data_IF_174520656887
#
_entry.id   IF_174520656887
#
_cell.length_a   1.000
_cell.length_b   1.000
_cell.length_c   1.000
_cell.angle_alpha   90.00
_cell.angle_beta   90.00
_cell.angle_gamma   90.00
#
_symmetry.space_group_name_H-M   'P 1'
#
loop_
_entity.id
_entity.type
_entity.pdbx_description
1 polymer ?
#
# COMPACT_ATOMS: atom_id res chain seq x y z
N UNK A 1 25.25 -20.87 47.21
CA UNK A 1 25.33 -19.82 45.76
C UNK A 1 26.06 -19.78 45.00
N UNK A 2 26.51 -20.40 44.40
CA UNK A 2 27.89 -20.16 43.36
C UNK A 2 27.63 -20.22 42.09
N UNK A 3 28.28 -19.38 41.61
CA UNK A 3 28.76 -18.80 39.69
C UNK A 3 28.65 -20.65 39.26
N UNK A 4 28.38 -20.40 37.91
CA UNK A 4 29.13 -20.90 36.55
C UNK A 4 28.89 -20.78 35.34
N UNK A 5 30.02 -20.16 34.98
CA UNK A 5 30.22 -20.03 33.38
C UNK A 5 30.24 -21.38 32.25
N UNK A 6 29.85 -21.21 31.24
CA UNK A 6 30.35 -21.81 30.23
C UNK A 6 29.71 -21.14 28.60
N UNK A 7 30.65 -19.93 28.35
CA UNK A 7 31.97 -20.52 27.77
C UNK A 7 31.17 -21.19 26.12
N UNK A 8 30.81 -20.01 24.97
CA UNK A 8 30.82 -20.89 23.55
C UNK A 8 32.06 -20.27 22.85
N UNK A 9 33.25 -20.25 22.79
CA UNK A 9 34.06 -19.89 21.50
C UNK A 9 33.93 -20.52 20.22
N UNK A 10 34.27 -19.84 18.91
CA UNK A 10 34.80 -20.61 17.51
C UNK A 10 33.50 -20.59 16.22
N UNK A 11 33.82 -19.81 15.31
CA UNK A 11 34.94 -19.56 14.95
C UNK A 11 34.87 -18.94 13.75
N UNK A 12 35.49 -17.59 13.29
CA UNK A 12 35.71 -16.81 12.09
C UNK A 12 36.91 -18.03 10.95
N UNK A 13 35.85 -18.11 10.27
CA UNK A 13 36.77 -18.44 8.79
C UNK A 13 35.85 -17.57 7.37
N UNK A 14 36.87 -17.02 7.13
CA UNK A 14 36.79 -16.08 5.68
C UNK A 14 37.73 -17.19 4.47
N UNK A 15 36.60 -17.50 3.75
CA UNK A 15 36.94 -18.18 2.26
C UNK A 15 36.12 -18.20 1.67
N UNK A 16 36.32 -17.28 -0.07
CA UNK A 16 37.39 -17.05 -0.84
C UNK A 16 36.61 -17.76 -2.03
N UNK A 17 36.21 -16.86 -3.05
CA UNK A 17 36.02 -16.83 -4.02
C UNK A 17 36.22 -18.74 -4.76
N UNK A 18 34.86 -18.27 -6.13
CA UNK A 18 35.01 -18.81 -7.42
C UNK A 18 34.12 -18.53 -8.32
N UNK A 19 34.03 -17.77 -9.07
CA UNK A 19 33.17 -18.08 -10.44
C UNK A 19 33.19 -19.74 -11.54
N UNK A 20 32.08 -20.59 -11.55
CA UNK A 20 32.36 -21.42 -12.60
C UNK A 20 31.64 -20.93 -14.28
N UNK A 21 32.61 -19.66 -14.61
CA UNK A 21 31.71 -19.40 -16.04
C UNK A 21 32.18 -21.15 -16.71
N UNK A 22 31.04 -21.92 -17.37
CA UNK A 22 31.78 -22.77 -18.52
C UNK A 22 31.18 -22.24 -19.33
N UNK A 23 32.03 -21.96 -20.34
CA UNK A 23 32.66 -21.65 -21.96
C UNK A 23 32.88 -23.44 -22.33
N UNK A 24 31.95 -23.44 -23.31
CA UNK A 24 32.02 -24.95 -24.51
C UNK A 24 32.55 -24.20 -26.02
N UNK A 25 34.11 -24.24 -26.09
CA UNK A 25 34.39 -23.68 -27.95
C UNK A 25 33.72 -24.98 -28.59
N UNK A 26 34.17 -24.29 -29.97
CA UNK A 26 33.73 -25.11 -31.27
C UNK A 26 34.74 -26.02 -31.46
N UNK A 27 34.72 -27.30 -32.07
CA UNK A 27 35.26 -27.84 -33.62
C UNK A 27 34.30 -28.41 -34.45
N UNK A 28 33.87 -27.59 -35.63
CA UNK A 28 34.37 -27.53 -37.08
C UNK A 28 34.14 -28.83 -38.03
N UNK A 29 33.51 -27.96 -39.30
CA UNK A 29 33.78 -28.19 -40.47
C UNK A 29 32.90 -29.49 -40.86
N UNK A 30 32.09 -29.91 -41.95
CA UNK A 30 32.47 -29.90 -43.33
C UNK A 30 30.78 -29.37 -44.14
N UNK A 31 31.24 -28.87 -45.13
CA UNK A 31 29.62 -28.80 -46.44
C UNK A 31 29.70 -29.68 -47.13
N UNK A 32 28.46 -30.58 -47.17
CA UNK A 32 28.39 -31.41 -48.68
C UNK A 32 26.68 -30.96 -48.66
N UNK A 33 26.60 -30.11 -50.15
CA UNK A 33 25.34 -29.90 -51.53
C UNK A 33 25.23 -31.64 -51.42
N UNK A 34 23.98 -31.63 -51.57
CA UNK A 34 23.01 -32.38 -52.51
C UNK A 34 21.45 -32.06 -52.42
N UNK A 35 20.69 -32.43 -52.99
CA UNK A 35 19.33 -32.62 -53.60
C UNK A 35 18.79 -33.97 -52.82
N UNK A 36 17.98 -33.70 -52.30
CA UNK A 36 16.53 -34.58 -51.95
C UNK A 36 15.29 -34.52 -51.16
N UNK A 37 13.68 -34.71 -51.50
CA UNK A 37 12.35 -34.38 -51.12
C UNK A 37 12.44 -34.37 -49.98
N UNK A 38 11.02 -34.36 -49.94
CA UNK A 38 10.21 -33.69 -48.79
C UNK A 38 9.80 -35.22 -48.05
N UNK A 39 11.05 -35.57 -46.69
CA UNK A 39 10.36 -36.47 -45.52
C UNK A 39 8.99 -36.12 -45.51
N UNK A 40 7.84 -36.73 -45.17
CA UNK A 40 6.95 -36.46 -44.91
C UNK A 40 6.79 -37.06 -42.42
N UNK A 41 7.15 -35.91 -41.86
CA UNK A 41 7.76 -36.47 -40.72
C UNK A 41 6.19 -36.35 -40.29
N UNK A 42 5.82 -37.84 -39.67
CA UNK A 42 4.72 -38.37 -39.14
C UNK A 42 4.66 -37.81 -37.73
N UNK A 43 3.78 -36.56 -37.07
CA UNK A 43 3.91 -36.38 -36.38
C UNK A 43 2.88 -37.09 -34.95
N UNK A 44 3.68 -38.03 -34.19
CA UNK A 44 3.02 -38.52 -33.30
C UNK A 44 2.39 -37.64 -32.12
N UNK A 45 0.87 -37.36 -32.40
CA UNK A 45 0.28 -36.69 -31.16
C UNK A 45 0.51 -36.98 -29.78
N UNK A 46 1.18 -36.12 -28.95
CA UNK A 46 1.22 -36.76 -27.75
C UNK A 46 -0.24 -36.67 -26.47
N UNK A 47 -0.44 -37.47 -25.65
CA UNK A 47 -1.97 -37.41 -24.85
C UNK A 47 -2.41 -36.15 -24.70
N UNK A 48 -3.39 -35.73 -24.94
CA UNK A 48 -3.37 -34.78 -24.12
C UNK A 48 -3.88 -34.72 -22.41
N UNK A 49 -2.99 -34.44 -21.74
CA UNK A 49 -3.35 -33.85 -20.31
C UNK A 49 -4.85 -33.47 -20.03
N UNK A 50 -5.24 -33.82 -19.68
CA UNK A 50 -6.80 -33.49 -19.18
C UNK A 50 -6.29 -32.54 -18.14
N UNK A 51 -6.51 -31.06 -18.25
CA UNK A 51 -6.46 -30.26 -16.91
C UNK A 51 -7.28 -31.09 -15.87
N UNK A 52 -6.71 -31.16 -14.73
CA UNK A 52 -7.44 -31.59 -13.68
C UNK A 52 -8.40 -30.39 -13.22
N UNK A 53 -9.93 -30.42 -12.82
CA UNK A 53 -10.18 -29.38 -12.43
C UNK A 53 -9.67 -28.51 -10.98
N UNK A 54 -9.46 -27.21 -11.45
CA UNK A 54 -9.02 -26.47 -9.71
C UNK A 54 -10.37 -26.44 -9.53
N UNK A 55 -10.15 -27.26 -8.23
CA UNK A 55 -11.37 -27.00 -6.87
C UNK A 55 -11.63 -25.50 -6.66
N UNK A 56 -13.10 -25.16 -6.68
CA UNK A 56 -12.93 -23.99 -6.28
C UNK A 56 -12.68 -23.55 -4.70
N UNK A 57 -11.79 -22.23 -4.30
CA UNK A 57 -11.49 -22.15 -2.82
C UNK A 57 -12.51 -22.11 -1.97
N UNK A 58 -12.49 -23.46 -0.79
CA UNK A 58 -13.39 -22.83 0.48
C UNK A 58 -13.67 -21.31 0.81
N UNK A 59 -14.85 -20.95 0.95
CA UNK A 59 -14.38 -19.52 1.82
C UNK A 59 -14.04 -19.67 3.38
N UNK A 60 -13.24 -18.48 3.40
CA UNK A 60 -13.11 -18.48 4.74
C UNK A 60 -14.38 -18.32 5.82
N UNK A 61 -13.93 -18.75 7.48
CA UNK A 61 -14.41 -18.22 8.71
C UNK A 61 -14.09 -17.10 9.05
N UNK A 62 -14.82 -15.94 8.70
CA UNK A 62 -14.46 -14.82 9.56
C UNK A 62 -14.78 -14.47 10.68
N UNK A 63 -15.95 -15.11 11.60
CA UNK A 63 -16.20 -15.59 12.83
C UNK A 63 -14.65 -15.82 13.77
N UNK A 64 -13.45 -16.47 13.13
CA UNK A 64 -12.34 -17.06 13.77
C UNK A 64 -11.88 -15.60 13.73
N UNK A 65 -11.59 -15.19 14.59
CA UNK A 65 -10.22 -14.41 15.16
C UNK A 65 -9.20 -14.42 14.44
N UNK A 66 -8.90 -15.25 14.13
CA UNK A 66 -7.57 -15.71 13.32
C UNK A 66 -7.42 -15.17 12.11
N UNK A 67 -8.75 -15.09 11.31
CA UNK A 67 -8.96 -14.34 9.71
C UNK A 67 -9.01 -12.70 9.68
N UNK A 68 -8.36 -12.32 11.02
CA UNK A 68 -8.13 -10.89 11.41
C UNK A 68 -6.91 -10.77 11.98
N UNK A 69 -6.00 -9.34 10.93
CA UNK A 69 -4.94 -8.89 11.34
C UNK A 69 -5.44 -7.96 12.67
N UNK A 70 -5.99 -6.89 12.30
CA UNK A 70 -6.84 -6.07 13.76
C UNK A 70 -8.14 -6.31 13.78
N UNK A 71 -8.11 -7.21 14.72
CA UNK A 71 -10.31 -6.53 15.89
C UNK A 71 -9.95 -5.94 16.68
N UNK A 72 -11.19 -4.93 16.86
CA UNK A 72 -10.92 -4.30 18.40
C UNK A 72 -11.11 -5.13 19.60
N UNK A 73 -10.46 -4.48 20.74
CA UNK A 73 -10.40 -5.29 22.21
C UNK A 73 -9.74 -6.64 22.09
N UNK A 74 -8.57 -6.64 20.91
CA UNK A 74 -7.49 -7.57 21.43
C UNK A 74 -5.95 -7.40 21.06
N UNK A 75 -4.91 -8.41 21.62
CA UNK A 75 -3.16 -7.38 21.61
C UNK A 75 -3.03 -8.55 20.24
N UNK A 76 -3.13 -7.73 19.10
CA UNK A 76 -2.70 -8.06 17.74
C UNK A 76 -1.85 -7.32 16.73
N UNK A 77 -2.10 -7.36 15.36
CA UNK A 77 -0.86 -6.17 14.64
C UNK A 77 -1.49 -5.17 14.72
N UNK A 78 -2.43 -4.61 15.56
CA UNK A 78 -2.70 -3.08 15.79
C UNK A 78 -2.59 -2.74 16.75
N UNK A 79 -2.12 -3.26 17.78
CA UNK A 79 -1.66 -3.26 19.21
C UNK A 79 -0.27 -3.24 19.45
N UNK A 80 0.07 -1.91 18.84
CA UNK A 80 1.61 -1.33 18.45
C UNK A 80 1.60 0.17 18.72
N UNK A 81 2.71 0.36 19.36
CA UNK A 81 3.11 1.78 20.08
C UNK A 81 3.53 2.51 18.43
N UNK A 82 2.94 3.89 18.39
CA UNK A 82 3.29 4.62 17.38
C UNK A 82 3.76 6.10 17.65
N UNK A 83 4.56 6.21 18.82
CA UNK A 83 4.87 7.32 19.33
C UNK A 83 6.08 7.63 18.41
N UNK A 84 6.69 8.98 17.99
CA UNK A 84 6.82 9.72 16.97
C UNK A 84 7.70 10.73 17.63
N UNK A 85 9.61 10.54 16.71
CA UNK A 85 10.18 11.76 17.02
C UNK A 85 10.14 12.81 16.34
N UNK A 86 9.38 13.91 16.62
CA UNK A 86 9.68 14.92 15.40
C UNK A 86 10.41 15.91 15.47
N UNK A 87 11.23 16.36 14.41
CA UNK A 87 12.77 16.97 14.65
C UNK A 87 12.71 18.02 13.72
N UNK A 88 12.60 19.48 14.85
CA UNK A 88 12.42 20.41 14.43
C UNK A 88 13.42 21.59 13.58
N UNK A 89 13.43 22.14 12.54
CA UNK A 89 14.52 23.15 11.81
C UNK A 89 15.65 23.39 12.64
N UNK A 90 15.51 23.48 13.51
CA UNK A 90 16.93 23.89 14.39
C UNK A 90 17.46 22.86 15.15
N UNK A 91 16.88 21.24 14.22
CA UNK A 91 17.67 20.24 15.19
C UNK A 91 17.18 19.46 16.25
N UNK A 92 16.05 19.89 17.25
CA UNK A 92 15.60 19.86 18.19
C UNK A 92 14.86 18.94 18.05
N UNK A 93 14.94 17.54 18.75
CA UNK A 93 14.04 16.23 19.26
C UNK A 93 13.25 16.67 20.38
N UNK A 94 11.65 16.05 20.01
CA UNK A 94 10.76 15.82 20.92
C UNK A 94 10.00 15.02 20.42
N UNK A 95 9.27 14.70 21.63
CA UNK A 95 8.55 13.29 21.35
C UNK A 95 6.83 13.67 21.27
N UNK A 96 6.24 13.08 20.80
CA UNK A 96 4.67 13.02 20.18
C UNK A 96 4.39 11.56 20.09
N UNK A 97 3.82 11.41 21.41
CA UNK A 97 3.39 10.31 22.15
C UNK A 97 1.56 10.03 21.18
N UNK A 98 1.51 9.01 20.72
CA UNK A 98 0.63 8.11 20.63
C UNK A 98 -0.70 7.81 21.31
N UNK A 99 -1.61 6.94 21.43
CA UNK A 99 -2.60 6.18 21.89
C UNK A 99 -3.92 5.85 21.06
N UNK A 100 -4.16 4.87 21.42
CA UNK A 100 -5.43 3.95 20.53
C UNK A 100 -6.59 5.15 21.41
N UNK A 101 -7.95 5.27 20.36
CA UNK A 101 -9.19 5.40 21.52
C UNK A 101 -10.09 4.18 21.03
N UNK A 102 -10.22 3.38 22.02
CA UNK A 102 -10.76 2.49 21.58
C UNK A 102 -12.66 2.38 22.21
N UNK A 103 -12.36 3.82 22.55
CA UNK A 103 -13.94 4.35 22.54
C UNK A 103 -13.95 5.47 21.72
N UNK A 104 -13.44 4.90 20.06
CA UNK A 104 -13.29 6.20 18.91
C UNK A 104 -15.23 5.82 18.47
N UNK A 105 -15.68 6.64 17.55
CA UNK A 105 -17.26 6.86 17.70
C UNK A 105 -17.51 6.09 15.98
N UNK A 106 -16.62 5.94 15.24
CA UNK A 106 -16.16 5.51 13.89
C UNK A 106 -15.67 4.18 13.84
N UNK A 107 -15.89 3.62 12.60
CA UNK A 107 -15.04 2.20 12.35
C UNK A 107 -13.84 2.49 11.39
N UNK A 108 -12.75 1.67 10.86
CA UNK A 108 -12.20 1.70 10.13
C UNK A 108 -12.16 0.25 9.86
N UNK A 109 -12.14 0.03 8.54
CA UNK A 109 -12.18 -1.15 7.89
C UNK A 109 -11.08 -0.99 6.42
N UNK A 110 -9.78 -1.95 7.11
CA UNK A 110 -8.76 -1.84 5.69
C UNK A 110 -8.43 -3.08 5.35
N UNK A 111 -8.10 -3.00 3.68
CA UNK A 111 -7.84 -3.80 2.75
C UNK A 111 -6.16 -3.91 2.67
N UNK A 112 -5.24 -4.61 3.16
CA UNK A 112 -4.18 -4.08 2.90
C UNK A 112 -3.30 -4.54 1.40
N UNK A 113 -2.05 -3.87 0.90
CA UNK A 113 -1.73 -4.22 -0.08
C UNK A 113 -1.06 -5.98 -0.59
N UNK A 114 -0.60 -5.93 -1.62
CA UNK A 114 0.87 -6.96 -1.93
C UNK A 114 1.74 -6.95 -1.04
N UNK A 115 2.01 -7.83 -0.06
CA UNK A 115 2.55 -7.89 0.92
C UNK A 115 3.35 -9.51 1.01
N UNK A 116 2.67 -10.35 0.89
CA UNK A 116 2.85 -11.88 1.32
C UNK A 116 4.12 -11.95 0.46
N UNK A 117 4.97 -13.17 1.11
CA UNK A 117 6.44 -13.73 1.09
C UNK A 117 5.51 -14.88 0.34
N UNK A 118 4.90 -15.47 0.37
CA UNK A 118 4.62 -17.02 -0.14
C UNK A 118 4.99 -17.08 -1.33
N UNK A 119 5.03 -18.20 -1.89
CA UNK A 119 5.81 -18.92 -3.39
C UNK A 119 4.56 -18.97 -4.17
N UNK A 120 3.10 -19.06 -3.81
CA UNK A 120 2.07 -19.23 -4.30
C UNK A 120 1.50 -17.66 -5.03
N UNK A 121 0.60 -18.00 -6.03
CA UNK A 121 -0.09 -16.76 -6.85
C UNK A 121 -0.51 -16.52 -5.50
N UNK A 122 -1.20 -16.36 -4.73
CA UNK A 122 -2.22 -16.05 -3.35
C UNK A 122 -1.58 -16.23 -2.28
N UNK A 123 -1.69 -15.71 -1.41
CA UNK A 123 -1.37 -16.06 0.16
C UNK A 123 -2.09 -17.01 0.79
N UNK A 124 -2.05 -17.33 1.55
CA UNK A 124 -2.70 -18.61 2.32
C UNK A 124 -3.39 -17.32 3.72
N UNK A 125 -3.96 -17.81 5.01
CA UNK A 125 -4.68 -17.47 6.09
C UNK A 125 -3.80 -17.36 6.96
N UNK A 126 -2.16 -17.39 6.92
CA UNK A 126 -1.35 -17.59 8.48
C UNK A 126 -0.80 -16.18 7.84
N UNK A 127 -0.92 -14.98 8.65
CA UNK A 127 -0.24 -13.89 8.50
C UNK A 127 1.57 -14.19 8.50
N UNK A 128 2.50 -13.50 7.78
CA UNK A 128 3.42 -13.22 7.59
C UNK A 128 4.21 -11.79 8.16
N UNK A 129 5.70 -11.89 8.42
CA UNK A 129 6.24 -10.22 9.12
C UNK A 129 5.69 -9.32 7.64
N UNK A 130 6.00 -9.91 7.46
CA UNK A 130 4.83 -8.24 6.15
C UNK A 130 4.07 -8.05 6.07
N UNK A 131 2.55 -8.96 6.62
CA UNK A 131 1.48 -8.95 6.46
C UNK A 131 1.18 -8.07 7.84
N UNK A 132 2.06 -8.15 8.66
CA UNK A 132 1.98 -7.88 9.84
C UNK A 132 2.84 -6.38 10.28
N UNK A 133 3.69 -6.20 8.94
CA UNK A 133 4.57 -5.07 9.12
C UNK A 133 3.63 -3.84 8.20
N UNK A 134 2.66 -4.23 7.37
CA UNK A 134 2.03 -3.81 6.61
C UNK A 134 1.01 -2.92 7.46
N UNK A 135 0.02 -3.63 8.17
CA UNK A 135 -0.47 -3.12 9.23
C UNK A 135 0.23 -2.00 10.32
N UNK A 136 1.46 -2.02 10.22
CA UNK A 136 2.31 -1.09 11.20
C UNK A 136 2.56 0.20 10.47
N UNK A 137 2.68 -0.33 9.30
CA UNK A 137 2.84 1.19 7.86
C UNK A 137 1.48 1.73 7.68
N UNK A 138 0.58 1.70 7.08
CA UNK A 138 -0.31 1.91 6.83
C UNK A 138 -1.87 1.99 7.81
N UNK A 139 -2.06 1.23 8.88
CA UNK A 139 -3.24 1.59 9.35
C UNK A 139 -3.37 1.88 10.84
N UNK A 140 -2.15 0.65 11.84
CA UNK A 140 -2.86 0.54 12.91
C UNK A 140 -2.57 2.25 13.48
N UNK A 141 -1.95 3.17 13.43
CA UNK A 141 -1.81 4.67 13.93
C UNK A 141 -3.09 5.07 13.53
N UNK A 142 -4.02 4.79 12.85
CA UNK A 142 -5.35 4.77 12.74
C UNK A 142 -6.40 4.71 14.22
N UNK A 143 -6.23 3.62 15.01
CA UNK A 143 -6.75 2.82 15.47
C UNK A 143 -6.92 4.45 16.90
N UNK A 144 -6.18 5.70 16.67
CA UNK A 144 -6.48 6.79 17.79
C UNK A 144 -7.33 7.94 17.07
N UNK A 145 -8.48 7.40 15.86
CA UNK A 145 -9.95 8.07 15.43
C UNK A 145 -10.91 7.04 15.51
N UNK A 146 -10.38 5.41 14.85
CA UNK A 146 -11.80 4.52 14.69
C UNK A 146 -10.98 3.13 15.41
N UNK A 147 -12.05 2.25 15.53
CA UNK A 147 -11.74 0.43 15.46
C UNK A 147 -11.90 0.25 14.40
N UNK A 148 -9.99 -0.26 14.88
CA UNK A 148 -9.69 -1.12 13.50
C UNK A 148 -10.13 -2.42 13.22
N UNK A 149 -10.61 -2.69 12.16
CA UNK A 149 -10.75 -4.32 11.72
C UNK A 149 -10.16 -4.29 10.30
N UNK A 150 -9.03 -5.13 10.37
CA UNK A 150 -8.23 -5.40 8.92
C UNK A 150 -8.44 -7.03 8.80
N UNK A 151 -9.26 -7.51 7.81
CA UNK A 151 -9.18 -8.96 7.59
C UNK A 151 -7.87 -9.70 7.41
N UNK A 152 -7.51 -10.68 7.68
CA UNK A 152 -6.76 -11.31 6.53
C UNK A 152 -7.56 -12.20 5.24
N UNK A 153 -6.42 -12.09 4.26
CA UNK A 153 -7.22 -12.36 2.85
C UNK A 153 -6.09 -12.78 2.06
N UNK A 154 -6.83 -14.09 1.22
CA UNK A 154 -5.62 -14.56 0.28
C UNK A 154 -5.20 -13.78 -1.19
N UNK A 155 -4.59 -12.53 -0.78
CA UNK A 155 -4.04 -11.71 -1.55
C UNK A 155 -3.44 -12.04 -2.87
N UNK A 156 -3.58 -11.72 -3.74
CA UNK A 156 -2.06 -11.97 -4.50
C UNK A 156 -0.72 -11.37 -3.89
N UNK A 157 0.28 -12.33 -3.77
CA UNK A 157 1.27 -12.23 -3.12
C UNK A 157 2.72 -11.53 -4.09
N UNK A 158 3.67 -10.98 -3.47
CA UNK A 158 5.01 -10.77 -4.25
C UNK A 158 5.47 -11.56 -5.11
N UNK A 159 5.41 -13.27 -5.37
CA UNK A 159 5.30 -13.92 -6.03
C UNK A 159 4.33 -13.65 -7.24
N UNK A 160 3.14 -13.85 -6.92
CA UNK A 160 2.03 -13.93 -8.03
C UNK A 160 2.29 -12.24 -8.89
N UNK A 161 2.22 -11.78 -8.39
CA UNK A 161 2.42 -9.90 -8.92
C UNK A 161 3.43 -9.97 -9.85
N UNK A 162 4.76 -9.93 -9.41
CA UNK A 162 5.74 -10.36 -10.16
C UNK A 162 5.72 -11.14 -11.76
N UNK A 163 4.75 -12.14 -11.90
CA UNK A 163 4.41 -12.76 -12.60
C UNK A 163 3.16 -12.29 -13.45
N UNK A 164 2.42 -11.53 -12.66
CA UNK A 164 1.59 -10.65 -13.56
C UNK A 164 2.24 -9.12 -13.99
N UNK A 165 3.37 -8.69 -13.69
CA UNK A 165 4.02 -8.07 -14.33
C UNK A 165 4.90 -8.03 -15.58
N UNK A 166 5.33 -9.58 -15.52
CA UNK A 166 6.08 -9.97 -16.74
C UNK A 166 5.54 -9.50 -18.18
N UNK A 167 6.55 -9.30 -18.85
CA UNK A 167 5.74 -9.18 -20.46
C UNK A 167 4.81 -10.34 -21.16
N UNK A 168 3.56 -9.86 -21.38
CA UNK A 168 2.84 -9.89 -21.62
C UNK A 168 1.47 -10.69 -20.56
N UNK A 169 2.21 -10.52 -18.83
CA UNK A 169 1.00 -10.44 -18.32
C UNK A 169 -0.12 -9.57 -18.65
N UNK A 170 -1.27 -9.64 -17.33
CA UNK A 170 -2.28 -9.32 -17.19
C UNK A 170 -1.87 -8.89 -15.52
N UNK A 171 -2.42 -7.92 -15.35
CA UNK A 171 -3.09 -7.03 -14.22
C UNK A 171 -4.44 -7.13 -13.59
N UNK A 172 -4.28 -8.75 -12.58
CA UNK A 172 -6.08 -8.50 -12.52
C UNK A 172 -5.58 -8.22 -10.65
N UNK A 173 -6.18 -7.54 -10.04
CA UNK A 173 -5.90 -7.16 -8.37
C UNK A 173 -6.99 -7.34 -7.59
N UNK A 174 -8.70 -7.22 -8.24
CA UNK A 174 -9.87 -7.22 -7.84
C UNK A 174 -10.61 -8.12 -8.11
N UNK A 175 -10.36 -9.10 -8.80
CA UNK A 175 -11.46 -10.59 -9.10
C UNK A 175 -10.56 -11.75 -8.24
N UNK A 176 -11.20 -13.27 -8.40
CA UNK A 176 -11.30 -14.13 -7.38
C UNK A 176 -11.31 -14.22 -5.97
N UNK A 177 -10.31 -15.01 -5.85
CA UNK A 177 -10.27 -15.56 -4.20
C UNK A 177 -10.19 -14.06 -3.42
N UNK A 178 -9.10 -13.14 -3.54
CA UNK A 178 -8.94 -12.19 -2.67
C UNK A 178 -9.83 -11.06 -2.96
N UNK A 179 -10.96 -11.02 -4.25
CA UNK A 179 -12.64 -10.35 -3.68
C UNK A 179 -13.40 -10.83 -2.87
N UNK A 180 -13.18 -11.96 -3.11
CA UNK A 180 -14.73 -12.96 -3.05
C UNK A 180 -14.30 -13.18 -1.35
N UNK A 181 -12.84 -13.16 -0.83
CA UNK A 181 -12.26 -13.12 0.81
C UNK A 181 -12.45 -11.78 1.70
N UNK A 182 -12.86 -10.84 0.72
CA UNK A 182 -12.97 -9.47 1.62
C UNK A 182 -14.37 -8.86 1.22
N UNK A 183 -14.92 -9.31 0.65
CA UNK A 183 -16.71 -9.21 0.29
C UNK A 183 -17.19 -9.83 1.19
N UNK A 184 -16.78 -11.51 1.73
CA UNK A 184 -16.99 -11.74 2.67
C UNK A 184 -17.10 -11.68 4.36
N UNK A 185 -15.39 -10.99 4.09
CA UNK A 185 -15.15 -10.17 5.43
C UNK A 185 -15.83 -9.01 5.80
N UNK A 186 -15.97 -7.92 5.02
CA UNK A 186 -17.21 -7.12 5.11
C UNK A 186 -18.21 -7.24 5.26
N UNK A 187 -19.31 -8.14 4.42
CA UNK A 187 -20.56 -8.74 5.10
C UNK A 187 -20.34 -9.12 6.44
N UNK A 188 -19.25 -10.16 6.89
CA UNK A 188 -19.24 -10.73 8.20
C UNK A 188 -19.33 -9.40 9.57
N UNK A 189 -17.88 -8.54 8.91
CA UNK A 189 -18.18 -7.20 10.17
C UNK A 189 -19.94 -6.22 9.76
N UNK A 190 -19.83 -5.76 8.87
CA UNK A 190 -21.37 -5.54 8.86
C UNK A 190 -22.85 -6.27 9.41
N UNK A 191 -22.47 -7.55 9.57
CA UNK A 191 -23.68 -7.92 10.22
C UNK A 191 -23.22 -8.34 11.77
N UNK A 192 -21.64 -8.22 11.85
CA UNK A 192 -21.84 -8.62 13.56
C UNK A 192 -20.74 -7.78 14.53
N UNK A 193 -20.69 -6.92 13.94
CA UNK A 193 -18.89 -5.84 14.48
C UNK A 193 -19.62 -4.86 14.10
N UNK A 194 -19.83 -3.89 13.32
CA UNK A 194 -20.52 -2.62 12.82
C UNK A 194 -21.30 -1.86 13.82
N UNK A 195 -22.71 -2.66 14.22
CA UNK A 195 -23.63 -2.62 14.79
C UNK A 195 -24.13 -1.29 14.55
N UNK A 196 -24.25 -0.73 12.67
CA UNK A 196 -24.80 0.69 12.79
C UNK A 196 -23.94 2.00 12.33
N UNK A 197 -22.48 1.61 12.96
CA UNK A 197 -21.66 2.87 12.82
C UNK A 197 -21.23 2.96 11.67
N UNK A 198 -20.61 4.86 11.59
CA UNK A 198 -19.97 5.57 10.84
C UNK A 198 -18.86 4.41 10.33
N UNK A 199 -18.27 4.28 9.08
CA UNK A 199 -17.40 3.42 9.01
C UNK A 199 -16.12 4.03 8.05
N UNK A 200 -14.97 4.47 7.69
CA UNK A 200 -13.99 4.76 6.64
C UNK A 200 -13.43 3.39 6.13
N UNK A 201 -13.21 3.81 5.04
CA UNK A 201 -12.62 2.28 4.08
C UNK A 201 -11.43 2.78 3.77
N UNK A 202 -10.43 2.42 4.32
CA UNK A 202 -9.12 2.51 4.16
C UNK A 202 -8.58 1.17 3.14
N UNK A 203 -7.26 1.72 2.40
CA UNK A 203 -6.57 0.92 1.73
C UNK A 203 -5.69 1.07 0.50
N UNK A 204 -4.76 0.32 0.21
CA UNK A 204 -3.81 1.05 -0.38
C UNK A 204 -3.76 -0.14 -1.67
N UNK A 205 -3.18 0.58 -2.81
CA UNK A 205 -2.31 -0.58 -3.90
C UNK A 205 -3.39 -2.09 -4.14
N UNK A 206 -3.27 -3.34 -4.12
CA UNK A 206 -4.21 -4.17 -4.43
C UNK A 206 -5.22 -4.14 -3.55
N UNK A 207 -5.26 -3.65 -2.13
CA UNK A 207 -6.67 -3.21 -1.77
C UNK A 207 -7.28 -2.45 -2.27
N UNK A 208 -6.67 -1.68 -2.86
CA UNK A 208 -7.75 0.21 -3.59
C UNK A 208 -8.42 -0.58 -4.12
N UNK A 209 -7.68 -1.68 -5.60
CA UNK A 209 -8.53 -2.28 -6.75
C UNK A 209 -9.30 -2.55 -6.13
N UNK A 210 -9.67 -3.96 -4.99
CA UNK A 210 -10.83 -4.69 -4.41
C UNK A 210 -11.67 -3.15 -3.50
N UNK A 211 -11.42 -2.65 -3.05
CA UNK A 211 -12.30 -1.47 -2.11
C UNK A 211 -12.49 -0.57 -3.83
N UNK A 212 -12.19 -0.41 -4.68
CA UNK A 212 -12.67 0.39 -6.31
C UNK A 212 -13.86 -0.50 -6.20
N UNK A 213 -14.14 -1.99 -6.70
CA UNK A 213 -14.96 -2.84 -6.61
C UNK A 213 -16.06 -2.97 -5.58
N UNK A 214 -15.86 -3.39 -4.43
CA UNK A 214 -16.54 -3.31 -3.64
C UNK A 214 -17.00 -2.30 -3.48
N UNK A 215 -16.77 -0.88 -3.66
CA UNK A 215 -17.14 0.74 -3.30
C UNK A 215 -18.52 -0.02 -4.72
N UNK A 216 -18.49 -0.11 -5.50
CA UNK A 216 -18.90 0.23 -6.79
C UNK A 216 -20.15 -0.85 -7.06
N UNK A 217 -19.63 -1.79 -6.16
CA UNK A 217 -20.85 -2.95 -6.53
C UNK A 217 -21.76 -2.72 -5.39
N UNK A 218 -21.11 -2.79 -4.04
CA UNK A 218 -21.89 -2.86 -2.47
C UNK A 218 -22.40 -1.59 -2.07
N UNK A 219 -21.61 -0.65 -2.51
CA UNK A 219 -21.94 0.50 -1.47
C UNK A 219 -22.74 1.65 -2.36
N UNK A 220 -22.15 1.98 -3.71
CA UNK A 220 -22.67 3.29 -4.41
C UNK A 220 -23.74 3.13 -4.96
N UNK A 221 -24.81 4.12 -4.70
CA UNK A 221 -25.93 4.02 -4.63
C UNK A 221 -26.78 3.19 -3.64
N UNK A 222 -26.28 2.17 -3.08
CA UNK A 222 -26.89 1.13 -1.96
C UNK A 222 -27.15 1.92 -0.46
N UNK A 223 -28.45 1.32 0.11
CA UNK A 223 -28.49 1.71 1.57
C UNK A 223 -27.19 1.84 2.18
N UNK A 224 -26.43 1.30 2.07
CA UNK A 224 -25.28 0.73 3.21
C UNK A 224 -24.54 2.32 3.06
N UNK A 225 -24.68 2.80 1.63
CA UNK A 225 -23.37 4.05 1.76
C UNK A 225 -23.39 5.48 2.83
N UNK A 226 -24.96 5.30 3.24
CA UNK A 226 -25.22 6.03 4.06
C UNK A 226 -24.55 6.07 5.72
N UNK A 227 -23.56 5.05 5.38
CA UNK A 227 -22.50 4.37 7.28
C UNK A 227 -21.13 5.37 6.39
N UNK A 228 -20.96 5.42 4.75
CA UNK A 228 -19.79 5.88 4.76
C UNK A 228 -19.52 7.20 4.80
N UNK A 229 -17.98 6.83 6.30
CA UNK A 229 -18.03 8.17 6.40
C UNK A 229 -16.46 8.73 5.29
N UNK A 230 -15.93 7.67 4.28
CA UNK A 230 -14.93 8.24 3.57
C UNK A 230 -14.87 7.30 3.17
N UNK A 231 -14.35 7.15 1.80
CA UNK A 231 -13.05 5.78 1.38
C UNK A 231 -11.55 6.65 0.95
N UNK A 232 -10.34 6.20 1.19
CA UNK A 232 -9.51 6.09 1.19
C UNK A 232 -8.84 5.33 0.42
N UNK A 233 -8.32 5.61 -0.90
CA UNK A 233 -8.00 4.23 -1.48
C UNK A 233 -6.65 4.99 -2.74
N UNK A 234 -5.34 4.44 -1.82
CA UNK A 234 -4.00 5.24 -2.09
C UNK A 234 -3.58 3.75 -3.26
N UNK A 235 -2.27 4.57 -4.39
CA UNK A 235 -1.78 3.70 -4.40
C UNK A 235 -2.34 2.61 -5.57
N UNK A 236 -3.27 3.86 -6.36
CA UNK A 236 -3.87 3.09 -7.47
C UNK A 236 -4.83 4.16 -8.46
N UNK A 237 -5.25 3.64 -9.46
CA UNK A 237 -6.35 5.12 -10.11
C UNK A 237 -6.96 4.76 -10.16
N UNK A 238 -8.13 5.83 -9.57
CA UNK A 238 -9.67 6.52 -9.58
C UNK A 238 -10.22 6.86 -10.83
N UNK A 239 -10.84 6.55 -11.30
CA UNK A 239 -11.13 7.34 -12.62
C UNK A 239 -11.91 8.51 -12.70
N UNK A 240 -12.61 9.66 -12.88
CA UNK A 240 -13.45 10.78 -12.79
C UNK A 240 -13.30 11.36 -13.96
N UNK A 241 -14.81 12.06 -14.57
CA UNK A 241 -15.11 12.85 -15.95
C UNK A 241 -14.17 14.23 -15.30
N UNK A 242 -13.44 14.30 -16.48
CA UNK A 242 -13.06 15.78 -16.46
C UNK A 242 -13.56 16.84 -15.40
N UNK A 243 -13.16 17.59 -14.63
CA UNK A 243 -13.54 18.67 -14.09
C UNK A 243 -14.93 18.45 -13.25
N UNK A 244 -14.92 16.90 -12.73
CA UNK A 244 -16.09 15.99 -12.14
C UNK A 244 -15.35 15.44 -10.82
N UNK A 245 -16.17 15.20 -10.09
CA UNK A 245 -15.74 14.39 -8.51
C UNK A 245 -16.50 13.29 -8.62
N UNK A 246 -17.68 12.85 -9.54
CA UNK A 246 -18.39 11.62 -9.51
C UNK A 246 -18.87 11.75 -11.11
N UNK A 247 -19.26 10.38 -11.52
CA UNK A 247 -19.92 9.90 -12.87
C UNK A 247 -18.43 9.43 -13.92
N UNK A 248 -17.59 8.48 -12.63
CA UNK A 248 -16.65 7.66 -13.66
C UNK A 248 -16.39 6.61 -12.79
N UNK A 249 -15.69 6.13 -11.77
CA UNK A 249 -15.30 4.69 -11.17
C UNK A 249 -16.64 4.51 -9.84
N UNK A 250 -16.97 5.92 -9.25
CA UNK A 250 -18.44 5.97 -8.73
C UNK A 250 -19.06 7.14 -9.14
N UNK A 251 -20.82 6.62 -9.75
CA UNK A 251 -21.48 7.17 -9.78
C UNK A 251 -22.40 8.45 -8.45
N UNK A 252 -22.26 8.09 -7.05
CA UNK A 252 -22.65 8.91 -6.27
C UNK A 252 -21.35 9.50 -4.91
N UNK A 253 -20.37 9.11 -4.89
CA UNK A 253 -19.26 9.01 -4.02
C UNK A 253 -17.80 9.96 -4.65
N UNK A 254 -18.27 11.42 -4.46
CA UNK A 254 -17.39 12.34 -4.78
C UNK A 254 -16.25 12.38 -4.13
N UNK A 255 -15.02 12.77 -4.75
CA UNK A 255 -13.77 13.30 -4.12
C UNK A 255 -14.44 14.21 -3.26
N UNK A 256 -13.37 14.31 -2.37
CA UNK A 256 -13.28 14.90 -1.30
C UNK A 256 -12.86 16.20 -1.43
N UNK A 257 -13.51 17.32 -0.88
CA UNK A 257 -12.87 18.98 -0.86
C UNK A 257 -12.88 19.47 0.30
N UNK A 258 -13.07 19.29 1.47
CA UNK A 258 -13.22 19.56 2.57
C UNK A 258 -12.59 18.30 3.77
N UNK A 259 -12.40 18.96 4.81
CA UNK A 259 -11.37 18.00 5.66
C UNK A 259 -13.04 17.17 6.72
N UNK A 260 -13.85 18.02 6.68
CA UNK A 260 -15.32 17.53 7.13
C UNK A 260 -16.56 17.05 6.84
N UNK A 261 -15.98 17.49 5.20
CA UNK A 261 -16.84 16.12 4.60
C UNK A 261 -16.88 14.75 3.89
N UNK A 262 -18.31 14.27 4.51
CA UNK A 262 -18.38 12.63 4.33
C UNK A 262 -19.02 11.93 3.73
N UNK A 263 -18.94 10.78 3.24
CA UNK A 263 -19.44 10.02 2.23
C UNK A 263 -18.72 10.57 1.06
N UNK A 264 -17.45 10.76 0.62
CA UNK A 264 -16.85 10.82 -0.11
C UNK A 264 -15.23 10.32 0.28
N UNK A 265 -14.27 10.55 -1.16
CA UNK A 265 -13.04 9.76 -1.93
C UNK A 265 -11.99 10.53 -1.76
N UNK A 266 -10.82 10.03 -0.70
CA UNK A 266 -9.68 10.41 -0.83
C UNK A 266 -8.78 9.36 -1.86
N UNK A 267 -8.13 10.17 -2.69
CA UNK A 267 -7.33 8.96 -3.82
C UNK A 267 -6.23 9.53 -4.20
N UNK A 268 -5.05 8.99 -4.57
CA UNK A 268 -3.46 9.44 -5.11
C UNK A 268 -2.73 8.10 -5.83
N UNK A 269 -1.95 8.22 -6.32
CA UNK A 269 -0.76 7.58 -6.38
C UNK A 269 0.57 8.65 -6.32
N UNK A 270 1.84 8.50 -5.78
CA UNK A 270 1.73 9.42 -5.40
C UNK A 270 3.86 9.35 -6.20
N UNK A 271 4.33 10.62 -6.60
CA UNK A 271 5.40 11.09 -7.48
C UNK A 271 6.27 11.79 -6.42
N UNK A 272 7.64 11.64 -6.66
CA UNK A 272 8.59 12.82 -6.22
C UNK A 272 8.49 13.82 -7.55
N UNK A 273 8.59 15.48 -7.69
CA UNK A 273 8.49 16.03 -8.51
C UNK A 273 9.88 16.26 -9.41
N UNK A 274 10.49 15.27 -8.36
CA UNK A 274 12.08 15.16 -9.42
C UNK A 274 12.32 13.99 -10.19
N UNK A 275 11.35 12.99 -9.66
CA UNK A 275 11.09 12.23 -10.54
C UNK A 275 9.64 11.74 -10.77
N UNK A 276 9.08 12.90 -11.76
CA UNK A 276 7.65 12.56 -11.99
C UNK A 276 6.82 11.16 -12.79
N UNK A 277 5.99 10.97 -13.26
CA UNK A 277 5.41 9.76 -14.17
C UNK A 277 6.01 9.63 -15.07
N UNK A 278 6.84 8.64 -15.40
CA UNK A 278 7.12 8.30 -17.04
C UNK A 278 6.24 7.31 -17.59
N UNK A 279 6.66 7.57 -19.13
CA UNK A 279 5.65 6.83 -19.91
C UNK A 279 5.30 5.46 -20.20
N UNK A 280 5.85 4.78 -19.23
CA UNK A 280 5.48 3.27 -18.58
C UNK A 280 5.02 3.66 -16.85
N UNK A 281 4.57 5.03 -16.55
CA UNK A 281 3.87 4.76 -15.64
C UNK A 281 2.94 3.74 -15.32
N UNK A 282 2.97 3.29 -13.75
CA UNK A 282 1.97 1.97 -13.87
C UNK A 282 0.61 2.85 -12.94
N UNK A 283 0.35 3.98 -12.46
CA UNK A 283 -0.71 4.92 -12.24
C UNK A 283 -0.12 6.43 -12.45
N UNK A 284 -1.78 6.83 -12.38
CA UNK A 284 -2.39 8.41 -12.61
C UNK A 284 -2.44 8.05 -14.15
N UNK A 285 -2.85 7.08 -14.81
CA UNK A 285 -3.12 7.43 -16.61
C UNK A 285 -4.47 6.34 -16.73
N UNK A 286 -5.84 6.74 -17.27
CA UNK A 286 -6.36 6.38 -17.87
C UNK A 286 -6.43 6.33 -19.75
N UNK A 287 -7.59 5.16 -19.51
CA UNK A 287 -7.19 4.81 -21.22
C UNK A 287 -8.93 5.93 -21.61
N UNK A 288 -9.30 5.92 -21.14
CA UNK A 288 -10.97 7.09 -21.55
C UNK A 288 -10.25 8.50 -21.65
N UNK A 289 -10.04 9.05 -22.86
CA UNK A 289 -9.87 10.74 -23.17
C UNK A 289 -10.74 11.52 -22.47
N UNK A 290 -12.31 11.37 -21.98
CA UNK A 290 -12.80 12.31 -21.84
C UNK A 290 -13.01 11.86 -20.06
N UNK A 291 -12.25 11.01 -19.43
CA UNK A 291 -11.86 10.98 -18.18
C UNK A 291 -10.80 11.28 -17.76
N UNK A 292 -9.95 11.49 -16.13
CA UNK A 292 -8.86 11.86 -16.07
C UNK A 292 -8.68 10.86 -14.29
N UNK A 293 -7.53 10.21 -14.08
CA UNK A 293 -7.12 9.48 -12.64
C UNK A 293 -7.20 10.95 -11.84
N UNK A 294 -8.42 10.55 -11.04
CA UNK A 294 -8.67 11.45 -9.91
C UNK A 294 -7.45 11.53 -8.74
N UNK A 295 -7.32 12.87 -7.90
CA UNK A 295 -6.31 13.00 -7.24
C UNK A 295 -7.25 14.12 -5.92
N UNK A 296 -6.97 13.37 -4.68
CA UNK A 296 -7.45 14.56 -3.89
C UNK A 296 -6.36 14.49 -2.67
N UNK A 297 -5.75 16.17 -2.57
CA UNK A 297 -4.35 16.12 -1.91
C UNK A 297 -5.09 16.28 -0.10
N UNK A 298 -4.55 15.39 0.68
CA UNK A 298 -4.93 15.16 2.21
C UNK A 298 -4.70 16.57 2.85
N UNK A 299 -3.41 17.04 2.30
CA UNK A 299 -3.21 18.38 3.28
C UNK A 299 -3.63 19.56 2.29
N UNK A 300 -4.14 19.58 1.19
CA UNK A 300 -5.20 20.72 0.40
C UNK A 300 -6.26 20.14 -0.32
N UNK A 301 -7.29 19.79 0.91
CA UNK A 301 -8.43 18.83 0.05
C UNK A 301 -8.99 20.05 -0.94
N UNK A 302 -9.48 21.06 -0.81
CA UNK A 302 -9.44 22.37 -1.61
C UNK A 302 -9.24 22.91 -2.70
N UNK A 303 -8.00 22.39 -3.35
CA UNK A 303 -6.62 22.43 -4.29
C UNK A 303 -5.49 23.15 -3.75
N UNK A 304 -4.32 23.39 -4.30
CA UNK A 304 -3.37 23.80 -4.22
C UNK A 304 -1.96 22.42 -3.51
N UNK A 305 -1.08 23.38 -3.09
CA UNK A 305 0.09 22.80 -2.54
C UNK A 305 -0.21 22.60 -0.84
N UNK A 306 -0.06 21.48 -0.07
CA UNK A 306 0.01 21.83 1.35
C UNK A 306 1.06 21.10 1.62
N UNK A 307 1.45 21.65 3.31
CA UNK A 307 2.93 20.67 4.25
C UNK A 307 2.10 19.45 4.33
N UNK A 308 3.16 18.72 4.43
CA UNK A 308 2.77 16.80 4.77
C UNK A 308 2.59 16.63 6.17
N UNK A 309 1.77 16.27 6.96
CA UNK A 309 2.17 15.69 7.83
C UNK A 309 2.57 14.02 7.55
N UNK A 310 3.73 13.94 7.62
CA UNK A 310 4.17 12.75 7.26
C UNK A 310 4.80 11.65 8.62
N UNK A 311 4.80 10.81 8.74
CA UNK A 311 5.12 9.88 9.94
C UNK A 311 5.41 8.86 8.82
N UNK A 312 7.33 9.16 8.94
CA UNK A 312 8.19 7.98 8.10
C UNK A 312 8.86 7.02 9.34
N UNK A 313 9.23 5.14 8.96
CA UNK A 313 9.79 4.79 9.44
C UNK A 313 11.38 5.47 10.20
N UNK A 314 11.73 5.00 11.62
CA UNK A 314 12.52 5.71 11.76
C UNK A 314 13.85 4.97 11.66
N UNK A 315 13.97 3.61 11.05
CA UNK A 315 14.54 2.65 11.06
C UNK A 315 14.98 2.73 9.21
N UNK A 316 13.72 3.52 8.26
CA UNK A 316 14.18 3.49 6.60
C UNK A 316 13.36 2.38 6.39
N UNK A 317 12.37 1.45 7.38
CA UNK A 317 11.38 0.46 6.70
C UNK A 317 10.34 0.76 5.86
N UNK A 318 9.73 0.19 4.82
CA UNK A 318 9.13 0.40 4.17
C UNK A 318 7.94 -0.98 4.04
N UNK A 319 7.01 -0.79 3.28
CA UNK A 319 5.99 -2.25 3.58
C UNK A 319 7.06 -3.45 2.83
N UNK A 320 7.96 -3.71 1.91
CA UNK A 320 8.23 -4.43 1.84
C UNK A 320 9.95 -4.31 1.45
N UNK A 321 10.52 -3.16 1.60
CA UNK A 321 11.83 -2.88 1.35
C UNK A 321 12.72 -2.63 2.93
N UNK A 322 13.85 -3.04 3.38
CA UNK A 322 14.55 -2.80 4.78
C UNK A 322 15.70 -1.70 3.97
N UNK A 323 15.83 -0.60 3.94
CA UNK A 323 16.80 0.18 3.52
C UNK A 323 16.95 0.95 4.99
N UNK A 324 18.61 1.27 5.20
CA UNK A 324 19.00 2.43 5.99
C UNK A 324 18.58 3.80 5.38
N UNK A 325 17.57 4.61 6.69
CA UNK A 325 17.87 6.13 6.02
C UNK A 325 19.25 6.59 5.96
N UNK A 326 19.34 7.84 5.47
CA UNK A 326 20.50 8.84 6.19
C UNK A 326 20.06 9.06 7.52
N UNK A 327 21.17 9.86 8.34
CA UNK A 327 20.42 10.26 9.89
C UNK A 327 19.85 11.17 9.52
N UNK A 328 18.67 11.60 9.84
CA UNK A 328 17.90 12.27 10.37
C UNK A 328 18.18 13.65 10.65
N UNK A 329 18.78 13.49 11.76
CA UNK A 329 19.59 15.04 12.16
C UNK A 329 20.98 14.95 11.98
N UNK A 330 21.81 16.17 11.62
CA UNK A 330 23.38 16.50 11.75
C UNK A 330 23.69 17.31 12.79
N UNK A 331 24.63 17.19 14.20
CA UNK A 331 24.76 15.52 13.69
C UNK A 331 23.94 14.85 14.51
N UNK A 332 24.42 13.36 13.93
CA UNK A 332 23.43 12.47 14.46
C UNK A 332 23.25 12.27 15.57
N UNK A 333 21.78 12.09 15.86
CA UNK A 333 20.87 11.82 17.31
C UNK A 333 20.29 10.76 17.56
N UNK A 334 20.50 9.68 18.61
CA UNK A 334 19.30 8.73 19.23
C UNK A 334 18.08 8.89 18.77
N UNK A 335 17.34 8.54 17.68
CA UNK A 335 15.54 7.94 17.74
C UNK A 335 15.58 6.64 18.65
N UNK A 336 14.97 6.43 19.76
CA UNK A 336 14.52 5.34 20.64
C UNK A 336 12.73 5.52 19.73
N UNK A 337 12.24 6.24 19.23
CA UNK A 337 10.92 5.91 18.48
C UNK A 337 10.90 5.26 17.12
N UNK A 338 9.27 4.67 17.52
CA UNK A 338 9.14 3.91 15.80
C UNK A 338 9.31 5.04 14.55
N UNK A 339 8.77 6.06 14.55
CA UNK A 339 8.50 6.87 13.64
C UNK A 339 9.36 8.39 13.98
N UNK A 340 9.35 8.99 12.74
CA UNK A 340 10.12 10.33 12.95
C UNK A 340 8.89 11.12 12.14
N UNK A 341 8.80 12.21 12.18
CA UNK A 341 7.76 13.69 11.50
C UNK A 341 9.11 14.33 11.26
N UNK A 342 9.05 15.30 10.37
CA UNK A 342 10.03 16.52 9.63
C UNK A 342 9.21 17.59 9.21
N UNK A 343 8.65 18.57 10.49
CA UNK A 343 7.67 19.52 10.10
C UNK A 343 8.32 20.29 8.68
N UNK A 344 7.58 20.49 7.96
CA UNK A 344 7.82 21.52 6.66
C UNK A 344 9.34 20.86 5.71
N UNK A 345 9.50 19.70 5.56
CA UNK A 345 10.48 18.73 4.55
C UNK A 345 9.93 18.48 3.76
N UNK A 346 8.34 17.95 3.41
CA UNK A 346 7.48 17.60 2.69
C UNK A 346 6.38 19.16 2.39
N UNK A 347 6.22 18.95 1.04
CA UNK A 347 4.96 19.61 0.49
C UNK A 347 4.59 18.62 -0.96
N UNK A 348 2.86 19.04 -0.77
CA UNK A 348 2.48 18.13 -1.86
C UNK A 348 1.42 18.55 -2.50
N UNK A 349 1.00 18.31 -3.78
CA UNK A 349 0.06 19.58 -4.72
C UNK A 349 -0.56 18.25 -5.94
N UNK A 350 -2.07 17.81 -6.67
CA UNK A 350 -2.37 16.94 -7.34
C UNK A 350 -1.84 18.08 -8.69
N UNK A 351 -1.18 17.29 -9.34
CA UNK A 351 -0.03 16.97 -10.67
C UNK A 351 -0.62 16.54 -11.82
N UNK A 352 -0.24 17.00 -13.27
CA UNK A 352 -0.55 16.04 -14.13
C UNK A 352 0.37 16.33 -15.40
N UNK A 353 1.24 16.04 -16.28
CA UNK A 353 1.92 15.74 -17.50
C UNK A 353 1.68 14.84 -18.73
N UNK A 354 2.66 14.89 -19.24
CA UNK A 354 2.06 14.28 -20.71
C UNK A 354 1.94 12.56 -20.45
N UNK A 355 2.32 11.79 -19.27
CA UNK A 355 2.10 10.33 -19.50
C UNK A 355 1.19 9.99 -18.56
N UNK A 356 0.66 11.16 -17.32
CA UNK A 356 -0.55 10.82 -16.08
C UNK A 356 -1.59 11.64 -16.33
N UNK A 357 -2.51 12.02 -16.35
CA UNK A 357 -3.72 13.03 -15.93
C UNK A 357 -3.78 13.51 -14.57
N UNK A 358 -3.36 12.80 -13.35
CA UNK A 358 -3.43 12.92 -12.23
C UNK A 358 -2.75 12.42 -11.06
N UNK A 359 -1.76 12.65 -10.33
CA UNK A 359 -1.21 11.99 -9.47
C UNK A 359 -0.36 13.15 -8.28
N UNK A 360 -0.13 12.82 -7.33
CA UNK A 360 0.38 13.38 -6.25
C UNK A 360 1.69 13.51 -6.45
N UNK A 361 1.78 14.41 -6.71
CA UNK A 361 3.63 15.28 -6.84
C UNK A 361 3.70 15.88 -5.30
N UNK A 362 4.99 14.74 -5.16
CA UNK A 362 5.48 15.64 -3.65
C UNK A 362 7.10 16.27 -3.52
N UNK A 363 7.17 17.12 -3.25
CA UNK A 363 8.39 17.87 -2.82
C UNK A 363 9.33 17.81 -1.63
N UNK A 364 10.42 17.11 -2.06
CA UNK A 364 11.23 17.72 -0.81
C UNK A 364 12.07 18.93 -0.32
N UNK A 365 11.55 19.42 0.42
CA UNK A 365 12.29 20.83 0.56
C UNK A 365 13.18 20.89 1.51
N UNK A 366 14.60 19.77 0.74
CA UNK A 366 15.87 19.78 1.70
C UNK A 366 16.42 21.33 1.48
N UNK A 367 17.06 21.55 2.81
CA UNK A 367 18.14 22.39 3.05
C UNK A 367 18.97 22.30 3.90
N UNK A 368 20.35 22.43 3.40
CA UNK A 368 21.13 21.82 3.75
C UNK A 368 22.06 22.90 4.38
N UNK A 369 21.51 24.22 5.06
CA UNK A 369 21.97 24.81 5.71
C UNK A 369 21.68 24.68 7.64
N UNK A 370 20.78 23.77 7.24
CA UNK A 370 19.74 23.13 8.65
C UNK A 370 20.04 22.00 8.75
N UNK A 371 20.20 21.39 10.19
CA UNK A 371 20.76 19.92 10.46
C UNK A 371 19.88 18.91 10.14
N UNK A 372 18.64 19.28 9.47
CA UNK A 372 17.94 17.82 9.32
C UNK A 372 18.10 17.13 8.27
N UNK A 373 17.83 16.17 7.66
CA UNK A 373 18.47 15.13 6.25
C UNK A 373 16.93 16.16 5.35
N UNK A 374 17.95 16.37 4.01
CA UNK A 374 17.49 16.89 3.01
C UNK A 374 16.96 15.97 2.13
N UNK A 375 16.35 15.06 2.58
CA UNK A 375 15.72 14.10 1.35
C UNK A 375 15.30 12.29 2.46
N UNK A 376 14.18 11.93 1.77
CA UNK A 376 13.44 10.42 1.89
C UNK A 376 14.18 9.95 1.80
N UNK A 377 13.93 8.36 2.48
CA UNK A 377 13.49 7.56 1.46
C UNK A 377 12.56 6.75 1.40
N UNK A 378 11.88 5.19 0.55
CA UNK A 378 10.44 5.35 -0.32
C UNK A 378 10.43 4.68 -1.59
N UNK A 379 11.33 5.34 -2.15
CA UNK A 379 11.41 4.79 -3.70
C UNK A 379 11.54 3.06 -3.74
N UNK A 380 11.23 2.33 -4.89
CA UNK A 380 11.59 0.83 -5.09
C UNK A 380 12.77 1.42 -6.12
N UNK A 381 14.13 0.67 -5.68
CA UNK A 381 15.16 0.78 -6.08
C UNK A 381 15.89 1.85 -5.24
N UNK A 382 17.57 2.49 -5.98
CA UNK A 382 18.02 3.63 -5.02
C UNK A 382 19.56 4.41 -6.56
N UNK A 383 19.38 5.22 -5.97
CA UNK A 383 20.10 6.36 -6.82
C UNK A 383 19.60 6.07 -8.81
N UNK A 384 20.39 5.64 -9.78
CA UNK A 384 20.65 5.28 -11.32
C UNK A 384 19.36 4.63 -11.18
N UNK A 385 19.02 3.81 -10.11
CA UNK A 385 17.84 2.71 -10.52
C UNK A 385 16.86 2.45 -10.10
N UNK A 386 16.39 3.86 -9.49
CA UNK A 386 14.89 3.78 -9.40
C UNK A 386 14.06 3.46 -10.31
N UNK A 387 12.71 2.75 -9.44
CA UNK A 387 12.05 2.36 -10.67
C UNK A 387 10.55 3.59 -10.74
N UNK A 388 10.99 4.27 -11.20
CA UNK A 388 10.05 5.35 -11.98
C UNK A 388 8.63 5.16 -11.66
N UNK A 389 8.15 4.31 -12.34
CA UNK A 389 7.27 3.87 -13.06
C UNK A 389 6.30 3.38 -11.89
N UNK A 390 7.17 3.40 -10.66
CA UNK A 390 6.07 3.09 -9.44
C UNK A 390 5.97 4.36 -8.32
N UNK A 391 6.48 5.70 -8.84
CA UNK A 391 6.62 6.81 -7.56
C UNK A 391 7.27 6.35 -6.68
N UNK A 392 6.50 7.01 -4.88
CA UNK A 392 6.99 6.87 -4.29
C UNK A 392 5.79 5.79 -3.72
N UNK A 393 5.19 4.63 -4.06
CA UNK A 393 4.51 3.57 -3.81
C UNK A 393 4.86 2.80 -2.82
N UNK A 394 5.50 2.75 -2.16
CA UNK A 394 5.70 2.07 -0.60
C UNK A 394 5.72 2.65 0.55
N UNK A 395 5.37 4.10 0.23
CA UNK A 395 5.45 5.09 1.32
C UNK A 395 4.18 5.84 1.49
N UNK A 396 3.23 5.77 0.26
CA UNK A 396 2.12 6.49 -0.04
C UNK A 396 1.38 7.02 1.05
N UNK A 397 0.81 6.10 1.94
CA UNK A 397 0.17 6.30 3.32
C UNK A 397 1.35 7.28 4.20
N UNK A 398 2.20 6.52 4.59
CA UNK A 398 3.07 7.45 5.54
C UNK A 398 3.43 9.03 5.22
N UNK A 399 3.71 9.53 3.89
CA UNK A 399 3.32 10.68 3.60
C UNK A 399 2.68 11.60 4.04
N UNK A 400 1.37 11.50 3.78
CA UNK A 400 0.10 11.83 4.10
C UNK A 400 -0.86 11.41 5.38
N UNK A 401 0.17 10.24 6.42
CA UNK A 401 -0.84 9.80 7.38
C UNK A 401 -1.37 10.39 8.66
N UNK A 402 -0.62 11.96 8.62
CA UNK A 402 -1.15 12.56 9.78
C UNK A 402 -2.53 13.22 9.14
N UNK A 403 -1.81 13.61 8.28
CA UNK A 403 -3.27 14.77 7.28
C UNK A 403 -4.54 13.95 7.38
N UNK A 404 -4.42 12.30 6.72
CA UNK A 404 -5.60 11.51 7.17
C UNK A 404 -6.02 11.41 8.68
N UNK A 405 -5.43 11.58 9.19
CA UNK A 405 -5.58 11.20 10.86
C UNK A 405 -6.64 12.22 11.17
N UNK A 406 -6.41 13.47 11.02
CA UNK A 406 -6.98 14.70 11.16
C UNK A 406 -7.87 14.97 10.35
N UNK A 407 -8.21 14.67 8.62
CA UNK A 407 -9.25 14.44 8.56
C UNK A 407 -10.42 13.44 8.78
N UNK A 408 -10.35 12.42 8.95
CA UNK A 408 -10.51 11.20 9.88
C UNK A 408 -11.12 11.74 11.03
N UNK A 409 -10.56 12.42 12.13
CA UNK A 409 -10.95 12.97 13.29
C UNK A 409 -12.12 14.04 12.90
N UNK A 410 -12.20 15.25 11.82
CA UNK A 410 -13.08 15.94 11.24
C UNK A 410 -14.09 15.73 11.46
N UNK A 411 -14.04 13.89 10.17
CA UNK A 411 -15.25 13.39 9.37
C UNK A 411 -16.29 12.39 10.61
N UNK A 412 -14.87 12.41 11.73
CA UNK A 412 -16.08 11.25 12.49
C UNK A 412 -16.75 12.00 13.25
N UNK A 413 -16.45 13.50 13.93
CA UNK A 413 -17.56 14.98 14.48
C UNK A 413 -18.23 14.81 13.47
N UNK A 414 -18.70 15.20 12.48
CA UNK A 414 -19.36 15.74 11.53
C UNK A 414 -20.24 14.26 11.49
N UNK A 415 -19.86 13.02 11.59
CA UNK A 415 -20.88 12.37 10.93
C UNK A 415 -21.78 11.85 12.46
N UNK A 416 -21.14 11.91 13.59
CA UNK A 416 -21.98 12.03 14.73
C UNK A 416 -22.71 12.86 15.17
N UNK A 417 -22.22 14.06 14.43
CA UNK A 417 -23.67 15.24 14.79
C UNK A 417 -24.36 15.69 13.57
N UNK A 418 -24.31 14.85 12.58
CA UNK A 418 -25.80 14.18 12.45
C UNK A 418 -26.25 13.19 12.31
N UNK A 419 -25.63 12.40 13.05
CA UNK A 419 -26.54 11.01 14.01
C UNK A 419 -27.23 11.63 15.07
N UNK A 420 -26.86 12.54 15.95
CA UNK A 420 -27.82 12.76 16.90
C UNK A 420 -28.60 13.85 17.07
N UNK A 421 -29.06 14.07 15.48
CA UNK A 421 -30.03 14.96 15.42
C UNK A 421 -31.42 13.80 14.62
N UNK A 422 -31.21 12.74 15.12
CA UNK A 422 -32.27 11.87 14.54
C UNK A 422 -32.93 11.29 15.93
#
# INVERSE_FOLDING_TARGET
MPQHRWLVEGVWTREGSVFKQLAIGAVLAAAITTTGGPARAQTAAAPAQTAAATETPKPNDYSDGKAWLCRPGRTDACAIDHTTTVIAADGKLSREPWTADPGAPIDCFYVYPTVSTDPTPNSDMSADPAELNVIRQQFARFGSKCRPYAPLYRQVTLAGLRRMLAPGGAVTLDKGVQYDDVRDAWNYYLQNDNKGRGVVLVAHSQGSFILNRLIREEIDGNPIQSRLVSAILLGTTIAVPRGKDVGGSFQHVPLCKSPSQIGCLITFASFRSTVPPPANTLFGKVADATMIAACANPAALAGGSGQLHAYLDSGGRTITNTGTPKPWVTPEQTIDTPWVSVPGLLTARCASNENASGYLEVTVNGNPSDPRTDDITGDIGAGANVAANWGLHLIDVNLVMGDLLDIVGQQAKAYTSKGGSR
#
